data_IF_974448145386
#
_entry.id   IF_974448145386
#
_cell.length_a   1.000
_cell.length_b   1.000
_cell.length_c   1.000
_cell.angle_alpha   90.00
_cell.angle_beta   90.00
_cell.angle_gamma   90.00
#
_symmetry.space_group_name_H-M   'P 1'
#
loop_
_entity.id
_entity.type
_entity.pdbx_description
1 polymer ?
#
# COMPACT_ATOMS: atom_id res chain seq x y z
N UNK A 1 61.91 15.21 57.43
CA UNK A 1 60.67 15.37 57.49
C UNK A 1 60.34 14.87 56.77
N UNK A 2 58.93 13.97 57.26
CA UNK A 2 58.26 13.11 56.15
C UNK A 2 56.74 13.50 55.94
N UNK A 3 56.14 13.49 55.12
CA UNK A 3 55.13 12.51 54.42
C UNK A 3 54.48 12.79 52.89
N UNK A 4 54.37 11.56 51.85
CA UNK A 4 53.84 10.39 51.68
C UNK A 4 51.98 10.73 51.34
N UNK A 5 52.15 10.93 50.27
CA UNK A 5 50.68 10.56 49.41
C UNK A 5 50.53 10.86 48.27
N UNK A 6 49.67 10.48 47.14
CA UNK A 6 49.34 9.29 46.23
C UNK A 6 48.36 9.62 45.20
N UNK A 7 47.98 8.46 44.73
CA UNK A 7 47.51 8.39 43.59
C UNK A 7 46.94 9.26 42.27
N UNK A 8 46.88 8.76 41.10
CA UNK A 8 46.35 8.46 40.06
C UNK A 8 44.93 8.78 39.14
N UNK A 9 44.54 9.00 37.76
CA UNK A 9 44.41 8.81 36.68
C UNK A 9 44.30 9.89 35.78
N UNK A 10 44.66 9.48 35.10
CA UNK A 10 44.03 9.08 33.13
C UNK A 10 42.81 9.84 33.01
N UNK A 11 43.13 10.70 31.76
CA UNK A 11 41.90 10.03 30.78
C UNK A 11 42.38 10.98 29.60
N UNK A 12 42.63 10.27 28.54
CA UNK A 12 42.79 10.60 27.43
C UNK A 12 41.28 10.31 26.36
N UNK A 13 41.12 11.89 26.31
CA UNK A 13 39.71 11.59 25.49
C UNK A 13 39.83 11.77 24.28
N UNK A 14 40.40 10.62 23.21
CA UNK A 14 41.05 10.76 22.49
C UNK A 14 39.49 10.08 21.48
N UNK A 15 38.37 11.48 21.07
CA UNK A 15 37.04 10.76 20.64
C UNK A 15 37.69 10.16 18.90
N UNK A 16 37.47 8.95 19.18
CA UNK A 16 37.83 8.57 17.82
C UNK A 16 36.64 8.02 17.16
N UNK A 17 35.54 9.28 16.22
CA UNK A 17 34.67 9.18 15.78
C UNK A 17 34.76 8.45 14.19
N UNK A 18 35.28 6.95 14.62
CA UNK A 18 35.11 5.77 13.64
C UNK A 18 33.73 6.11 12.35
N UNK A 19 33.69 7.05 11.62
CA UNK A 19 33.15 7.31 10.65
C UNK A 19 33.70 5.52 9.30
N UNK A 20 32.81 4.16 9.81
CA UNK A 20 33.06 3.68 8.92
C UNK A 20 32.27 3.86 7.45
N UNK A 21 33.30 4.17 6.81
CA UNK A 21 32.39 4.42 5.09
C UNK A 21 31.19 3.31 4.54
N UNK A 22 30.17 3.57 4.79
CA UNK A 22 29.19 3.09 4.35
C UNK A 22 28.99 2.91 3.14
N UNK A 23 28.95 1.69 2.80
CA UNK A 23 29.17 1.43 1.31
C UNK A 23 27.73 1.49 1.01
N UNK A 24 27.32 2.27 -0.42
CA UNK A 24 26.10 2.59 -1.04
C UNK A 24 25.38 1.48 -1.50
N UNK A 25 24.12 1.76 -1.77
CA UNK A 25 23.66 0.76 -1.81
C UNK A 25 23.52 -0.02 -2.94
N UNK A 26 23.93 1.19 -4.38
CA UNK A 26 24.25 0.48 -5.63
C UNK A 26 26.37 -0.35 -5.40
N UNK A 27 26.74 0.12 -4.70
CA UNK A 27 28.31 -0.45 -4.36
C UNK A 27 27.31 -2.49 -3.46
N UNK A 28 26.79 -1.92 -2.60
CA UNK A 28 26.24 -3.45 -2.36
C UNK A 28 25.63 -4.47 -3.41
N UNK A 29 24.86 -4.00 -4.05
CA UNK A 29 24.27 -4.72 -5.32
C UNK A 29 25.87 -4.80 -6.32
N UNK A 30 26.28 -4.27 -6.22
CA UNK A 30 27.33 -5.03 -7.44
C UNK A 30 28.67 -5.74 -6.35
N UNK A 31 28.49 -6.26 -5.10
CA UNK A 31 29.48 -7.05 -4.55
C UNK A 31 28.62 -8.11 -4.38
N UNK A 32 27.22 -8.01 -3.92
CA UNK A 32 26.04 -9.15 -4.06
C UNK A 32 26.20 -10.00 -5.45
N UNK A 33 26.00 -9.20 -6.33
CA UNK A 33 26.52 -10.02 -7.54
C UNK A 33 27.82 -10.50 -8.03
N UNK A 34 28.61 -9.60 -7.40
CA UNK A 34 30.20 -10.30 -7.66
C UNK A 34 30.34 -11.53 -6.58
N UNK A 35 29.46 -11.86 -5.92
CA UNK A 35 30.13 -12.84 -4.77
C UNK A 35 31.02 -12.70 -3.40
N UNK A 36 31.01 -11.36 -3.36
CA UNK A 36 31.93 -10.77 -2.43
C UNK A 36 31.08 -9.87 -1.36
N UNK A 37 30.06 -9.85 -1.41
CA UNK A 37 28.53 -9.52 -0.47
C UNK A 37 28.64 -10.58 0.70
N UNK A 38 28.49 -9.87 2.18
CA UNK A 38 28.27 -11.00 3.29
C UNK A 38 27.24 -11.22 3.23
N UNK A 39 26.99 -13.16 2.84
CA UNK A 39 26.15 -13.62 2.73
C UNK A 39 24.67 -13.91 3.79
N UNK A 40 25.09 -13.55 4.76
CA UNK A 40 24.65 -13.60 6.01
C UNK A 40 23.57 -12.00 6.12
N UNK A 41 23.89 -10.93 5.56
CA UNK A 41 23.39 -9.83 5.60
C UNK A 41 22.93 -9.10 4.44
N UNK A 42 21.07 -8.85 4.82
CA UNK A 42 20.69 -8.31 3.95
C UNK A 42 21.27 -6.61 3.28
N UNK A 43 20.73 -6.48 2.30
CA UNK A 43 21.44 -4.72 2.24
C UNK A 43 20.52 -3.60 2.39
N UNK A 44 21.14 -3.16 3.08
CA UNK A 44 20.75 -1.46 3.46
C UNK A 44 20.33 -1.17 2.00
N UNK A 45 19.34 -0.30 1.85
CA UNK A 45 18.70 0.39 0.81
C UNK A 45 18.68 1.80 0.83
N UNK A 46 18.10 2.53 2.05
CA UNK A 46 18.31 3.64 2.34
C UNK A 46 17.81 3.45 3.80
N UNK A 47 18.11 4.78 4.57
CA UNK A 47 17.10 5.32 5.73
C UNK A 47 16.15 5.50 5.04
N UNK A 48 14.65 5.48 6.17
CA UNK A 48 13.03 5.97 5.51
C UNK A 48 13.18 7.21 5.38
N UNK A 49 12.53 7.58 4.12
CA UNK A 49 12.63 8.67 3.48
C UNK A 49 11.61 9.39 4.49
N UNK A 50 11.40 10.89 4.32
CA UNK A 50 10.42 11.62 4.94
C UNK A 50 8.68 11.24 4.45
N UNK A 51 8.51 11.25 3.56
CA UNK A 51 7.16 10.75 2.88
C UNK A 51 6.55 9.04 3.31
N UNK A 52 7.74 8.40 4.07
CA UNK A 52 7.20 6.93 5.04
C UNK A 52 6.95 7.81 6.27
N UNK A 53 8.13 8.33 6.79
CA UNK A 53 7.61 9.12 8.24
C UNK A 53 6.36 9.63 8.21
N UNK A 54 6.02 10.65 7.30
CA UNK A 54 4.63 11.25 7.22
C UNK A 54 3.72 10.28 7.34
N UNK A 55 3.43 8.78 6.96
CA UNK A 55 2.72 7.99 6.74
C UNK A 55 2.62 7.06 7.90
N UNK A 56 3.54 7.31 8.52
CA UNK A 56 3.62 7.16 10.28
C UNK A 56 5.11 5.61 10.28
N UNK A 57 5.51 5.63 9.15
CA UNK A 57 6.74 4.79 9.21
C UNK A 57 7.83 4.89 10.62
N UNK A 58 8.64 4.57 11.90
CA UNK A 58 9.46 4.77 12.39
C UNK A 58 10.65 4.84 11.27
N UNK A 59 11.96 5.83 12.15
CA UNK A 59 12.69 6.22 11.22
C UNK A 59 13.83 5.03 11.82
N UNK A 60 13.66 3.69 10.77
CA UNK A 60 14.77 2.28 10.51
C UNK A 60 14.86 2.62 9.36
N UNK A 61 16.33 1.76 9.39
CA UNK A 61 17.05 1.13 8.11
C UNK A 61 15.83 0.38 6.94
N UNK A 62 15.91 1.10 5.66
CA UNK A 62 15.36 0.03 5.10
C UNK A 62 15.72 -1.29 4.62
N UNK A 63 15.65 -2.66 4.46
CA UNK A 63 16.49 -3.94 4.59
C UNK A 63 15.68 -4.31 3.11
N UNK A 64 17.08 -5.07 2.51
CA UNK A 64 16.04 -5.96 1.44
C UNK A 64 17.14 -6.95 1.10
N UNK A 65 16.42 -8.18 1.16
CA UNK A 65 17.16 -9.62 1.34
C UNK A 65 18.01 -9.81 0.21
N UNK A 66 18.99 -10.42 -0.79
CA UNK A 66 20.34 -10.61 -1.08
C UNK A 66 19.39 -11.73 -2.25
N UNK A 67 18.41 -12.63 -1.60
CA UNK A 67 17.96 -13.55 -3.04
C UNK A 67 16.52 -12.93 -3.20
N UNK A 68 16.12 -11.67 -3.09
CA UNK A 68 15.46 -11.31 -3.50
C UNK A 68 15.94 -10.28 -4.72
N UNK A 69 16.88 -9.67 -4.61
CA UNK A 69 17.87 -9.23 -5.14
C UNK A 69 17.79 -10.11 -6.48
N UNK A 70 18.47 -10.95 -6.13
CA UNK A 70 18.50 -12.17 -7.21
C UNK A 70 17.40 -11.94 -8.27
N UNK A 71 16.26 -12.78 -7.64
CA UNK A 71 15.31 -12.73 -8.31
C UNK A 71 14.47 -11.73 -8.59
N UNK A 72 14.77 -10.86 -8.14
CA UNK A 72 14.02 -9.31 -8.85
C UNK A 72 14.87 -9.18 -10.50
N UNK A 73 16.08 -9.43 -10.51
CA UNK A 73 17.13 -9.05 -12.18
C UNK A 73 16.94 -10.37 -13.02
N UNK A 74 16.48 -11.19 -12.02
CA UNK A 74 16.70 -12.77 -13.46
C UNK A 74 15.86 -12.72 -14.22
N UNK A 75 15.02 -13.11 -15.30
CA UNK A 75 14.18 -12.81 -16.30
C UNK A 75 13.34 -13.52 -15.81
N UNK A 76 11.86 -12.92 -16.29
CA UNK A 76 10.92 -13.04 -15.57
C UNK A 76 10.20 -14.04 -16.29
N UNK A 77 9.74 -15.02 -14.87
CA UNK A 77 9.29 -16.39 -14.68
C UNK A 77 8.23 -15.98 -12.92
N UNK A 78 7.17 -16.37 -12.99
CA UNK A 78 6.22 -16.34 -12.74
C UNK A 78 5.91 -17.53 -11.59
N UNK A 79 6.63 -18.53 -12.07
CA UNK A 79 6.44 -19.52 -11.00
C UNK A 79 8.07 -19.55 -9.86
N UNK A 80 8.82 -18.56 -10.54
CA UNK A 80 10.36 -18.78 -9.31
C UNK A 80 10.24 -17.48 -8.99
N UNK A 81 8.90 -16.45 -9.39
CA UNK A 81 9.13 -15.12 -8.77
C UNK A 81 10.48 -14.86 -9.20
N UNK A 82 10.73 -14.61 -10.36
CA UNK A 82 11.57 -13.94 -10.72
C UNK A 82 11.08 -12.83 -11.93
N UNK A 83 11.30 -11.08 -11.76
CA UNK A 83 10.52 -10.26 -12.06
C UNK A 83 11.59 -9.22 -13.42
N UNK A 84 12.66 -9.91 -13.65
CA UNK A 84 13.55 -9.38 -14.86
C UNK A 84 13.76 -7.42 -15.26
N UNK A 85 13.38 -7.20 -13.72
CA UNK A 85 14.72 -5.66 -13.44
C UNK A 85 15.66 -5.19 -13.85
N UNK A 86 16.23 -4.55 -14.40
CA UNK A 86 17.82 -4.70 -14.62
C UNK A 86 18.38 -4.24 -13.16
N UNK A 87 19.68 -4.28 -13.44
CA UNK A 87 20.81 -3.89 -12.40
C UNK A 87 20.64 -2.57 -11.89
N UNK A 88 20.57 -1.64 -13.04
CA UNK A 88 20.24 -0.38 -13.19
C UNK A 88 19.07 0.58 -12.10
N UNK A 89 18.04 -0.38 -12.64
CA UNK A 89 16.57 0.01 -12.21
C UNK A 89 16.68 -0.12 -10.55
N UNK A 90 17.23 -2.02 -10.27
CA UNK A 90 17.47 -1.60 -8.75
C UNK A 90 18.34 -0.63 -7.76
N UNK A 91 19.31 -0.11 -8.66
CA UNK A 91 20.80 0.70 -7.42
C UNK A 91 19.52 1.81 -7.63
N UNK A 92 18.67 2.02 -8.05
CA UNK A 92 17.90 3.89 -8.49
C UNK A 92 16.88 3.47 -7.31
N UNK A 93 16.64 2.29 -6.37
CA UNK A 93 15.71 1.84 -5.68
C UNK A 93 15.67 3.50 -4.71
N UNK A 94 16.22 3.55 -3.74
CA UNK A 94 16.65 4.69 -2.79
C UNK A 94 15.84 6.05 -3.02
N UNK A 95 16.60 6.02 -4.21
CA UNK A 95 15.94 7.91 -4.89
C UNK A 95 14.48 7.41 -5.39
N UNK A 96 13.86 6.70 -5.90
CA UNK A 96 12.81 6.35 -6.45
C UNK A 96 11.78 6.14 -4.97
N UNK A 97 12.46 5.34 -4.37
CA UNK A 97 11.78 5.37 -2.94
C UNK A 97 11.34 6.25 -2.06
N UNK A 98 12.00 7.62 -2.02
CA UNK A 98 12.33 8.48 -1.58
C UNK A 98 10.83 9.56 -2.47
N UNK A 99 11.14 9.43 -3.69
CA UNK A 99 9.53 10.02 -4.60
C UNK A 99 8.84 9.48 -5.12
N UNK A 100 8.11 8.83 -4.82
CA UNK A 100 6.97 7.86 -5.10
C UNK A 100 6.50 8.42 -5.76
N UNK A 101 5.33 7.83 -6.73
CA UNK A 101 4.02 8.15 -7.69
C UNK A 101 3.24 8.03 -6.82
N UNK A 102 2.86 6.73 -6.16
CA UNK A 102 1.75 6.18 -5.44
C UNK A 102 2.44 5.86 -4.01
N UNK A 103 1.72 5.81 -2.49
CA UNK A 103 1.71 5.08 -1.21
C UNK A 103 0.17 4.56 -0.67
N UNK A 104 0.61 3.51 -0.62
CA UNK A 104 -1.10 2.61 -0.89
C UNK A 104 -0.92 1.32 0.06
N UNK A 105 -1.70 1.25 0.96
CA UNK A 105 -2.22 0.07 1.68
C UNK A 105 -2.62 -1.37 0.80
N UNK A 106 -2.08 -2.29 1.40
CA UNK A 106 -1.79 -3.87 0.85
C UNK A 106 -3.21 -4.28 1.33
N UNK A 107 -4.18 -4.24 0.31
CA UNK A 107 -5.34 -5.32 0.42
C UNK A 107 -5.52 -6.74 0.29
N UNK A 108 -4.12 -7.11 0.29
CA UNK A 108 -3.56 -8.43 0.79
C UNK A 108 -2.76 -8.82 1.99
N UNK A 109 -2.50 -7.88 2.73
CA UNK A 109 -1.47 -8.28 3.49
C UNK A 109 -1.52 -6.62 4.22
N UNK A 110 -2.48 -7.03 5.46
CA UNK A 110 -3.10 -6.00 6.63
C UNK A 110 -1.46 -5.61 6.98
N UNK A 111 -0.74 -5.98 7.22
CA UNK A 111 0.81 -5.76 7.74
C UNK A 111 1.79 -4.65 6.79
N UNK A 112 1.41 -4.44 5.48
CA UNK A 112 2.56 -4.07 4.54
C UNK A 112 1.58 -2.99 3.54
N UNK A 113 2.61 -2.05 3.24
CA UNK A 113 2.47 -0.84 2.38
C UNK A 113 3.16 -1.13 0.86
N UNK A 114 2.52 -0.63 -0.10
CA UNK A 114 2.79 -1.01 -1.50
C UNK A 114 3.05 0.57 -1.69
N UNK A 115 4.59 0.93 -2.16
CA UNK A 115 4.92 1.92 -3.12
C UNK A 115 5.26 2.05 -4.83
N UNK A 116 4.35 2.69 -5.13
CA UNK A 116 4.23 2.68 -6.79
C UNK A 116 5.61 3.63 -7.36
N UNK A 117 6.21 3.34 -8.35
CA UNK A 117 7.87 4.18 -8.23
C UNK A 117 7.60 4.65 -10.15
N UNK A 118 7.96 5.17 -10.63
CA UNK A 118 7.81 5.81 -11.94
C UNK A 118 9.31 4.97 -12.61
N UNK A 119 9.08 4.00 -12.96
CA UNK A 119 9.50 2.84 -13.55
C UNK A 119 8.54 1.85 -14.14
N UNK A 120 9.47 0.70 -15.07
CA UNK A 120 8.56 -0.14 -15.92
C UNK A 120 9.51 -1.46 -15.96
N UNK A 121 8.88 -2.84 -15.90
CA UNK A 121 9.67 -3.82 -16.18
C UNK A 121 9.61 -4.12 -17.41
N UNK A 122 10.53 -4.96 -18.01
CA UNK A 122 10.83 -5.20 -19.00
C UNK A 122 9.11 -5.87 -20.24
N UNK A 123 8.18 -5.72 -19.28
CA UNK A 123 7.00 -5.93 -20.10
C UNK A 123 5.93 -4.62 -19.82
N UNK A 124 6.46 -3.47 -19.73
CA UNK A 124 6.06 -2.30 -19.31
C UNK A 124 5.04 -2.21 -18.18
N UNK A 125 5.15 -3.05 -16.91
CA UNK A 125 4.01 -2.98 -15.93
C UNK A 125 4.97 -2.07 -14.96
N UNK A 126 4.18 -1.02 -14.41
CA UNK A 126 4.98 -0.28 -13.33
C UNK A 126 5.30 -0.90 -12.18
N UNK A 127 6.57 -0.24 -11.96
CA UNK A 127 7.00 -1.28 -10.68
C UNK A 127 6.81 -0.71 -9.37
N UNK A 128 6.31 -1.59 -8.44
CA UNK A 128 6.01 -1.76 -7.09
C UNK A 128 7.37 -1.88 -6.08
N UNK A 129 6.94 -1.33 -5.08
CA UNK A 129 7.82 -1.85 -4.07
C UNK A 129 7.01 -2.56 -2.81
N UNK A 130 6.75 -3.38 -2.52
CA UNK A 130 6.40 -3.79 -1.09
C UNK A 130 6.74 -4.15 0.20
N UNK A 131 6.81 -3.09 1.11
CA UNK A 131 7.36 -2.92 1.90
C UNK A 131 6.30 -3.49 3.46
N UNK A 132 7.12 -4.07 4.50
CA UNK A 132 6.29 -4.54 5.51
C UNK A 132 7.50 -3.46 7.10
N UNK A 133 6.55 -2.32 7.54
CA UNK A 133 7.17 -1.45 8.11
C UNK A 133 7.27 -2.38 9.57
N UNK A 134 8.28 -1.64 10.57
CA UNK A 134 8.31 -2.36 11.33
C UNK A 134 8.86 -3.90 11.90
N UNK A 135 9.43 -4.36 10.31
CA UNK A 135 9.80 -5.57 10.56
C UNK A 135 11.35 -5.85 10.91
N UNK A 136 11.96 -7.01 10.65
CA UNK A 136 13.25 -7.07 10.54
C UNK A 136 13.90 -7.80 10.01
N UNK A 137 15.25 -6.81 9.50
CA UNK A 137 16.40 -7.80 8.69
C UNK A 137 17.63 -8.28 9.64
N UNK A 138 18.45 -9.02 8.77
CA UNK A 138 20.32 -8.99 9.73
C UNK A 138 20.99 -8.15 8.76
N UNK A 139 21.77 -7.28 9.69
CA UNK A 139 22.90 -6.52 9.12
C UNK A 139 23.62 -6.74 10.23
N UNK A 140 24.75 -7.72 10.45
CA UNK A 140 25.53 -8.00 11.39
C UNK A 140 24.82 -8.66 12.48
N UNK A 141 23.70 -8.11 12.89
CA UNK A 141 23.00 -8.61 14.22
C UNK A 141 21.42 -8.69 13.53
N UNK A 142 20.47 -9.19 13.77
CA UNK A 142 19.03 -8.80 13.81
C UNK A 142 18.61 -7.65 14.52
N UNK A 143 18.37 -6.56 13.56
CA UNK A 143 17.84 -5.43 13.72
C UNK A 143 15.87 -5.42 13.39
N UNK A 144 15.49 -4.35 13.66
CA UNK A 144 14.38 -4.04 13.62
C UNK A 144 14.32 -2.96 11.73
N UNK A 145 13.73 -3.13 11.23
CA UNK A 145 13.61 -2.53 9.84
C UNK A 145 12.18 -1.98 9.34
N UNK A 146 12.54 -1.27 8.31
CA UNK A 146 10.99 -1.06 7.33
C UNK A 146 11.21 -1.98 5.97
N UNK A 147 10.98 -3.27 6.15
CA UNK A 147 11.72 -4.03 5.18
C UNK A 147 11.06 -4.54 4.52
N UNK A 148 12.00 -4.33 2.64
CA UNK A 148 11.50 -4.32 1.52
C UNK A 148 11.28 -6.09 1.27
N UNK A 149 10.14 -6.12 1.10
CA UNK A 149 9.83 -8.03 0.88
C UNK A 149 10.10 -8.13 -0.50
N UNK A 150 9.19 -6.82 -1.37
CA UNK A 150 9.40 -7.40 -2.67
C UNK A 150 9.72 -6.21 -3.72
N UNK A 151 9.90 -6.31 -5.04
CA UNK A 151 9.98 -5.76 -6.03
C UNK A 151 9.84 -6.04 -7.44
N UNK A 152 8.92 -5.44 -8.36
CA UNK A 152 8.67 -6.08 -9.70
C UNK A 152 7.38 -5.24 -10.32
N UNK A 153 7.25 -5.58 -11.29
CA UNK A 153 6.45 -5.26 -12.36
C UNK A 153 5.08 -5.67 -12.08
N UNK A 154 4.12 -4.47 -11.72
CA UNK A 154 2.82 -5.03 -11.10
C UNK A 154 1.63 -5.00 -12.13
N UNK A 155 1.17 -6.07 -12.75
CA UNK A 155 0.35 -6.38 -13.65
C UNK A 155 -0.90 -6.41 -12.90
N UNK A 156 -2.15 -6.21 -13.98
CA UNK A 156 -3.34 -5.84 -13.42
C UNK A 156 -3.42 -4.33 -13.02
N UNK A 157 -2.43 -3.58 -13.48
CA UNK A 157 -1.79 -2.29 -12.23
C UNK A 157 -3.35 -0.96 -12.30
N UNK A 158 -4.14 -1.02 -13.31
CA UNK A 158 -5.56 -0.32 -13.06
C UNK A 158 -6.67 -0.36 -12.14
N UNK A 159 -6.95 -2.36 -12.16
CA UNK A 159 -7.45 -2.89 -11.22
C UNK A 159 -7.19 -2.62 -10.07
N UNK A 160 -5.68 -3.02 -9.90
CA UNK A 160 -5.05 -2.80 -8.65
C UNK A 160 -5.11 -1.33 -8.04
N UNK A 161 -4.87 -0.39 -9.12
CA UNK A 161 -4.96 1.21 -8.32
C UNK A 161 -6.84 1.78 -8.02
N UNK A 162 -7.62 1.06 -8.62
CA UNK A 162 -9.31 1.00 -8.44
C UNK A 162 -9.94 0.55 -7.85
N UNK A 163 -9.18 -0.88 -7.39
CA UNK A 163 -9.67 -1.40 -6.20
C UNK A 163 -8.99 -0.55 -4.84
N UNK A 164 -7.42 0.04 -4.84
CA UNK A 164 -6.78 0.77 -3.46
C UNK A 164 -7.87 2.44 -3.58
N UNK A 165 -8.52 2.42 -4.81
CA UNK A 165 -9.61 3.87 -4.58
C UNK A 165 -10.80 3.49 -4.11
N UNK A 166 -10.92 2.28 -4.63
CA UNK A 166 -12.25 2.06 -3.72
C UNK A 166 -12.73 1.66 -2.49
N UNK A 167 -11.53 0.85 -1.94
CA UNK A 167 -10.97 0.52 -0.31
C UNK A 167 -10.31 1.78 0.09
N UNK A 168 -10.24 2.70 -0.30
CA UNK A 168 -9.86 3.86 0.93
C UNK A 168 -8.64 3.67 1.04
N UNK A 169 -7.43 3.40 0.23
CA UNK A 169 -5.99 2.47 0.59
C UNK A 169 -5.42 3.49 0.13
N UNK A 170 -5.39 4.74 -0.56
CA UNK A 170 -4.13 5.32 -1.07
C UNK A 170 -4.15 6.58 -0.34
N UNK A 171 -2.62 6.33 0.35
CA UNK A 171 -2.11 6.86 1.48
C UNK A 171 -1.85 8.00 0.85
N UNK A 172 -1.04 8.52 -0.29
CA UNK A 172 -0.60 9.34 -1.07
C UNK A 172 -0.39 9.52 -2.44
N UNK A 173 -0.39 10.44 -3.39
CA UNK A 173 -0.37 10.29 -5.04
C UNK A 173 0.48 11.42 -5.18
N UNK A 174 1.47 11.53 -6.50
CA UNK A 174 1.89 12.37 -6.59
C UNK A 174 1.50 12.99 -8.23
N UNK A 175 0.48 13.81 -8.35
CA UNK A 175 -0.17 14.29 -9.54
C UNK A 175 0.43 14.10 -11.26
N UNK A 176 1.84 15.14 -11.24
CA UNK A 176 3.04 14.85 -11.75
C UNK A 176 3.36 13.44 -12.92
N UNK A 177 3.89 12.98 -11.84
CA UNK A 177 4.61 11.09 -12.16
C UNK A 177 3.12 10.23 -12.10
N UNK A 178 1.87 10.69 -11.36
CA UNK A 178 0.86 9.52 -11.85
C UNK A 178 0.11 9.99 -13.17
N UNK A 179 0.40 11.06 -13.26
CA UNK A 179 -0.49 11.18 -15.28
C UNK A 179 1.25 11.22 -16.15
N UNK A 180 2.05 11.02 -15.75
CA UNK A 180 3.06 10.56 -17.03
C UNK A 180 3.41 9.04 -16.62
N UNK A 181 2.87 8.33 -15.58
CA UNK A 181 2.63 6.93 -15.35
C UNK A 181 1.87 6.08 -16.34
N UNK A 182 0.53 6.59 -16.01
CA UNK A 182 -0.79 6.43 -17.22
C UNK A 182 -0.27 6.89 -18.52
N UNK A 183 0.17 8.04 -18.80
CA UNK A 183 0.67 8.25 -20.14
C UNK A 183 1.01 7.52 -20.64
N UNK A 184 2.47 7.01 -20.27
CA UNK A 184 3.33 6.09 -20.85
C UNK A 184 2.95 4.52 -21.02
N UNK A 185 1.87 4.07 -20.44
CA UNK A 185 1.07 2.93 -20.65
C UNK A 185 -0.34 3.29 -21.79
N UNK A 186 -0.34 4.21 -22.22
CA UNK A 186 -1.63 4.87 -22.72
C UNK A 186 -2.73 4.17 -22.57
N UNK A 187 -2.88 4.58 -21.42
CA UNK A 187 -3.81 4.60 -20.02
C UNK A 187 -4.59 5.64 -20.20
N UNK A 188 -6.22 5.39 -19.60
CA UNK A 188 -6.93 6.25 -19.01
C UNK A 188 -6.66 6.66 -17.66
N UNK A 189 -6.15 7.79 -17.26
CA UNK A 189 -6.32 8.16 -16.09
C UNK A 189 -7.80 7.81 -15.03
N UNK A 190 -7.34 6.93 -14.11
CA UNK A 190 -8.59 7.08 -13.13
C UNK A 190 -8.96 8.28 -12.52
N UNK A 191 -10.31 8.20 -12.68
CA UNK A 191 -11.07 9.14 -12.25
C UNK A 191 -11.46 9.52 -11.04
N UNK A 192 -11.36 8.57 -10.50
CA UNK A 192 -11.02 8.26 -9.00
C UNK A 192 -10.54 8.91 -7.99
N UNK A 193 -9.40 9.17 -8.52
CA UNK A 193 -8.02 10.12 -7.87
C UNK A 193 -8.23 11.95 -7.89
N UNK A 194 -9.17 11.76 -9.29
CA UNK A 194 -9.59 13.28 -8.98
C UNK A 194 -10.20 13.86 -7.63
N UNK A 195 -10.97 12.81 -6.86
CA UNK A 195 -11.95 12.98 -6.06
C UNK A 195 -10.61 13.07 -4.32
N UNK A 196 -9.18 13.24 -4.79
CA UNK A 196 -8.16 12.93 -3.66
C UNK A 196 -7.60 13.89 -3.59
N UNK A 197 -7.03 14.80 -2.54
CA UNK A 197 -6.16 15.60 -2.67
C UNK A 197 -4.39 15.52 -3.22
N UNK A 198 -3.87 15.64 -3.92
CA UNK A 198 -3.05 15.55 -4.58
C UNK A 198 -1.84 15.68 -4.14
N UNK A 199 -0.67 15.23 -3.94
CA UNK A 199 1.15 15.76 -3.52
C UNK A 199 0.33 16.27 -1.88
N UNK A 200 -0.12 15.57 -1.66
CA UNK A 200 -0.33 15.54 0.08
C UNK A 200 -0.60 14.25 0.76
N UNK A 201 -0.39 13.81 1.96
CA UNK A 201 -0.73 12.54 3.01
C UNK A 201 -2.31 12.99 2.71
N UNK A 202 -3.05 11.76 1.90
CA UNK A 202 -4.30 11.63 2.34
C UNK A 202 -4.64 11.34 4.03
N UNK A 203 -4.25 10.46 4.55
CA UNK A 203 -3.73 9.59 5.75
C UNK A 203 -2.87 9.04 6.26
N UNK A 204 -2.56 8.81 7.39
CA UNK A 204 -1.10 7.94 8.36
C UNK A 204 -1.69 6.72 7.30
N UNK A 205 -1.04 5.48 7.36
CA UNK A 205 -1.36 4.24 7.55
C UNK A 205 -2.30 3.24 8.70
N UNK A 206 -2.86 2.58 8.50
CA UNK A 206 -3.72 2.28 9.39
C UNK A 206 -2.92 0.89 9.39
N UNK A 207 -1.85 -0.05 8.81
CA UNK A 207 -1.14 -0.84 8.79
C UNK A 207 -0.12 -0.53 10.14
N UNK A 208 0.15 0.56 10.24
CA UNK A 208 1.34 1.04 11.28
C UNK A 208 0.64 1.19 12.46
N UNK A 209 -0.13 2.68 12.36
CA UNK A 209 -0.83 3.01 13.69
C UNK A 209 -1.49 1.97 14.56
N UNK A 210 -1.11 1.97 15.52
CA UNK A 210 -1.41 1.03 16.58
C UNK A 210 -3.03 1.87 17.03
N UNK A 211 -3.99 1.39 16.23
CA UNK A 211 -5.26 2.12 16.75
C UNK A 211 -5.56 2.00 18.20
N UNK A 212 -5.60 2.29 19.43
CA UNK A 212 -5.87 2.86 20.23
C UNK A 212 -6.33 4.41 20.27
N UNK A 213 -6.85 4.32 19.36
CA UNK A 213 -8.25 5.29 19.31
C UNK A 213 -9.46 4.56 19.50
N UNK A 214 -10.23 5.18 20.48
CA UNK A 214 -11.15 4.65 21.47
C UNK A 214 -12.30 4.14 20.16
N UNK A 215 -12.80 2.45 20.80
CA UNK A 215 -13.93 2.27 20.08
C UNK A 215 -15.03 3.15 19.79
N UNK A 216 -15.10 3.62 18.16
CA UNK A 216 -16.30 3.91 17.54
C UNK A 216 -16.69 3.07 16.80
N UNK A 217 -17.05 2.10 17.53
CA UNK A 217 -17.69 0.86 16.57
C UNK A 217 -19.69 0.94 16.50
N UNK A 218 -19.60 2.31 16.93
CA UNK A 218 -20.99 2.29 16.80
C UNK A 218 -21.66 3.09 15.47
N UNK A 219 -21.01 3.73 14.71
CA UNK A 219 -21.87 4.73 13.67
C UNK A 219 -21.92 3.97 12.02
N UNK A 220 -21.55 2.94 12.73
CA UNK A 220 -21.24 2.15 11.03
C UNK A 220 -22.47 1.02 10.57
N UNK A 221 -22.35 0.24 12.15
CA UNK A 221 -23.90 -0.47 12.37
C UNK A 221 -25.51 0.31 12.20
N UNK A 222 -25.05 1.12 12.61
CA UNK A 222 -26.56 1.62 13.12
C UNK A 222 -27.28 2.37 11.48
N UNK A 223 -26.07 3.17 10.91
CA UNK A 223 -26.77 3.92 9.35
C UNK A 223 -26.72 2.73 8.13
N UNK A 224 -25.88 1.66 8.88
CA UNK A 224 -26.42 0.01 8.09
C UNK A 224 -28.28 -0.82 8.25
N UNK A 225 -28.03 -0.62 9.60
CA UNK A 225 -29.68 -1.26 9.99
C UNK A 225 -30.27 -0.34 9.88
N UNK A 226 -30.39 1.07 10.13
CA UNK A 226 -31.29 2.44 9.30
C UNK A 226 -31.65 2.02 8.37
N UNK A 227 -30.96 1.81 6.97
CA UNK A 227 -30.19 1.90 5.63
C UNK A 227 -31.60 0.32 5.53
N UNK A 228 -31.05 -0.92 6.13
CA UNK A 228 -31.69 -2.17 5.95
C UNK A 228 -33.71 -1.79 6.26
N UNK A 229 -33.75 -1.32 7.26
CA UNK A 229 -35.16 -0.64 7.71
C UNK A 229 -35.69 0.25 7.12
N UNK A 230 -35.22 1.33 6.30
CA UNK A 230 -36.12 1.55 5.19
C UNK A 230 -36.14 0.83 3.66
N UNK A 231 -35.00 0.21 4.00
CA UNK A 231 -35.48 -0.35 2.30
C UNK A 231 -36.41 -1.35 2.76
N UNK A 232 -36.30 -2.35 3.86
CA UNK A 232 -38.12 -3.00 4.36
C UNK A 232 -39.48 -2.48 4.10
N UNK A 233 -39.51 -1.01 4.66
CA UNK A 233 -40.58 0.18 4.66
C UNK A 233 -40.75 0.15 3.54
N UNK A 234 -39.78 0.17 2.16
CA UNK A 234 -40.21 0.71 1.24
C UNK A 234 -40.59 -0.46 0.17
N UNK A 235 -40.30 -1.73 0.78
CA UNK A 235 -40.39 -2.76 -0.46
C UNK A 235 -42.26 -2.97 0.25
N UNK A 236 -42.79 -3.31 1.73
CA UNK A 236 -43.89 -3.13 2.19
C UNK A 236 -45.07 -2.24 1.58
N UNK A 237 -44.44 -0.91 0.99
CA UNK A 237 -45.02 -0.14 0.42
C UNK A 237 -45.28 -0.47 -0.69
N UNK A 238 -44.23 -1.08 -1.37
CA UNK A 238 -44.62 -1.39 -3.43
C UNK A 238 -45.35 -3.10 -3.15
N UNK A 239 -45.20 -3.39 -2.40
CA UNK A 239 -46.28 -4.81 -2.31
C UNK A 239 -48.27 -4.72 -1.56
N UNK A 240 -47.75 -3.44 -1.27
CA UNK A 240 -49.52 -3.14 -0.76
C UNK A 240 -50.01 -1.75 -2.12
N UNK A 241 -49.02 -1.27 -2.84
CA UNK A 241 -49.37 -0.71 -4.36
C UNK A 241 -49.44 -1.91 -5.07
N UNK A 242 -48.96 -2.73 -5.27
CA UNK A 242 -49.22 -4.06 -5.92
C UNK A 242 -50.68 -5.18 -6.12
N UNK A 243 -50.63 -5.07 -4.53
CA UNK A 243 -52.10 -5.61 -4.04
C UNK A 243 -53.56 -4.55 -4.59
N UNK A 244 -53.51 -3.30 -4.18
CA UNK A 244 -54.38 -2.59 -4.27
C UNK A 244 -54.37 -2.55 -6.01
N UNK A 245 -53.58 -2.41 -6.61
CA UNK A 245 -53.78 -2.61 -8.41
C UNK A 245 -54.19 -4.00 -8.51
N UNK A 246 -53.96 -4.47 -8.00
CA UNK A 246 -54.87 -6.17 -8.82
C UNK A 246 -56.13 -6.21 -7.98
N UNK A 247 -56.00 -5.95 -6.86
CA UNK A 247 -57.81 -6.06 -6.57
C UNK A 247 -58.36 -5.02 -6.98
N UNK A 248 -58.07 -3.77 -7.90
CA UNK A 248 -58.42 -2.53 -8.47
C UNK A 248 -59.06 -3.28 -9.68
N UNK A 249 -58.66 -4.11 -10.34
CA UNK A 249 -58.22 -4.29 -11.78
C UNK A 249 -59.62 -5.90 -11.76
N UNK A 250 -59.48 -6.48 -10.31
CA UNK A 250 -60.59 -7.67 -10.34
C UNK A 250 -61.40 -7.01 -10.13
N UNK A 251 -61.61 -5.81 -9.47
CA UNK A 251 -63.03 -5.31 -9.10
C UNK A 251 -64.01 -4.74 -10.76
N UNK A 252 -63.32 -4.07 -11.15
CA UNK A 252 -63.38 -4.04 -12.77
C UNK A 252 -63.91 -4.81 -13.73
N UNK A 253 -62.91 -5.85 -13.74
CA UNK A 253 -63.70 -7.08 -14.36
C UNK A 253 -64.81 -7.92 -14.20
N UNK A 254 -64.67 -7.98 -12.66
CA UNK A 254 -66.27 -8.31 -12.09
C UNK A 254 -67.25 -7.39 -12.39
N UNK A 255 -67.58 -6.27 -12.30
CA UNK A 255 -68.37 -4.72 -12.65
C UNK A 255 -68.41 -5.31 -14.42
N UNK A 256 -68.14 -5.39 -15.51
CA UNK A 256 -67.96 -5.67 -16.48
C UNK A 256 -68.63 -6.78 -17.07
N UNK A 257 -68.30 -7.99 -16.30
CA UNK A 257 -69.25 -9.16 -16.36
C UNK A 257 -70.67 -8.99 -16.05
N UNK A 258 -71.10 -7.99 -14.99
CA UNK A 258 -72.35 -8.02 -14.13
C UNK A 258 -73.16 -7.09 -14.92
N UNK A 259 -72.23 -5.98 -15.77
CA UNK A 259 -72.70 -5.42 -16.94
C UNK A 259 -73.28 -5.76 -18.39
N UNK A 260 -72.65 -6.98 -18.91
CA UNK A 260 -72.77 -7.95 -19.99
C UNK A 260 -74.04 -8.66 -19.84
N UNK A 261 -74.24 -9.14 -18.16
CA UNK A 261 -75.02 -10.30 -18.40
C UNK A 261 -76.42 -9.45 -17.68
N UNK A 262 -76.51 -8.45 -17.90
CA UNK A 262 -77.74 -7.24 -17.65
C UNK A 262 -78.10 -7.10 -19.33
N UNK A 263 -77.55 -7.25 -19.88
CA UNK A 263 -77.41 -6.75 -21.70
C UNK A 263 -78.47 -8.40 -22.66
N UNK A 264 -78.29 -9.41 -21.95
CA UNK A 264 -78.98 -10.57 -21.92
C UNK A 264 -80.34 -11.14 -21.73
N UNK A 265 -81.09 -10.13 -21.27
CA UNK A 265 -82.72 -10.40 -21.12
C UNK A 265 -83.56 -9.55 -22.11
#
# INVERSE_FOLDING_TARGET
MITSESIRDSDEETSVSSKTDEKSFAEQVDDVLAGKGNRYNDLKVCDTPQILLDIGCEQLPMLYTQNNLKKAILPKNSKLHQHGLSVEQIKELPEKIAEPVMLIESSTRKDSIVIAILDYDSERSPVIVSIKPNGTGQLGNKIRSNFITSVYGRENFIEFISRAIAEENILFWDKIKSQEMFSVLGLQFPKGLNNLDSNVIIHQSRNIVNTNCGKTENTFSENQVALERVLDEVVKTADKIEDAIDNGILNQEQQRESEQNRGAR
#
